data_IF_915661491226
#
_entry.id   IF_915661491226
#
_cell.length_a   1.000
_cell.length_b   1.000
_cell.length_c   1.000
_cell.angle_alpha   90.00
_cell.angle_beta   90.00
_cell.angle_gamma   90.00
#
_symmetry.space_group_name_H-M   'P 1'
#
loop_
_entity.id
_entity.type
_entity.pdbx_description
1 polymer ?
#
# COMPACT_ATOMS: atom_id res chain seq x y z
N UNK A 1 -7.63 21.81 -6.79
CA UNK A 1 -6.28 21.18 -6.58
C UNK A 1 -6.08 19.86 -8.02
N UNK A 2 -7.24 19.47 -8.26
CA UNK A 2 -7.02 18.49 -9.26
C UNK A 2 -6.52 19.78 -10.72
N UNK A 3 -7.53 20.61 -10.59
CA UNK A 3 -7.12 21.50 -12.40
C UNK A 3 -5.65 22.44 -11.68
N UNK A 4 -5.21 22.35 -10.39
CA UNK A 4 -3.52 22.71 -10.06
C UNK A 4 -2.89 21.98 -10.78
N UNK A 5 -2.74 20.38 -10.54
CA UNK A 5 -1.79 19.82 -11.24
C UNK A 5 -2.03 19.30 -12.46
N UNK A 6 -3.01 19.03 -13.07
CA UNK A 6 -3.19 19.41 -14.51
C UNK A 6 -2.13 20.51 -15.25
N UNK A 7 -2.64 21.95 -14.76
CA UNK A 7 -2.34 22.83 -15.14
C UNK A 7 -0.42 22.91 -15.24
N UNK A 8 -0.24 22.19 -14.19
CA UNK A 8 1.50 22.55 -13.58
C UNK A 8 1.94 21.47 -14.01
N UNK A 9 1.49 20.69 -14.84
CA UNK A 9 2.31 19.94 -15.83
C UNK A 9 2.71 18.68 -14.80
N UNK A 10 2.88 18.21 -14.02
CA UNK A 10 3.19 17.42 -12.51
C UNK A 10 2.70 15.78 -13.21
N UNK A 11 3.50 15.33 -13.35
CA UNK A 11 2.90 14.08 -13.93
C UNK A 11 3.09 12.93 -12.50
N UNK A 12 1.42 12.16 -13.01
CA UNK A 12 1.36 10.95 -11.82
C UNK A 12 2.32 9.75 -12.36
N UNK A 13 2.60 9.19 -11.01
CA UNK A 13 1.71 8.87 -9.35
C UNK A 13 2.56 9.72 -8.59
N UNK A 14 1.29 10.03 -7.73
CA UNK A 14 1.61 11.13 -6.77
C UNK A 14 1.75 10.43 -5.18
N UNK A 15 2.74 10.96 -4.53
CA UNK A 15 2.47 10.57 -2.57
C UNK A 15 1.62 11.57 -2.71
N UNK A 16 0.56 11.15 -1.82
CA UNK A 16 -0.63 12.24 -0.66
C UNK A 16 0.07 12.10 0.28
N UNK A 17 0.31 13.82 1.06
CA UNK A 17 0.75 13.52 2.10
C UNK A 17 -0.20 14.63 3.46
N UNK A 18 -1.46 14.08 3.92
CA UNK A 18 -2.51 14.57 4.48
C UNK A 18 -2.13 14.45 5.59
N UNK A 19 -2.50 16.01 6.59
CA UNK A 19 -2.50 16.15 7.96
C UNK A 19 -3.96 16.94 8.20
N UNK A 20 -4.42 15.97 9.38
CA UNK A 20 -5.89 16.29 9.95
C UNK A 20 -7.27 16.43 9.17
N UNK A 21 -7.87 17.26 8.50
CA UNK A 21 -8.69 17.68 7.38
C UNK A 21 -8.35 17.25 6.04
N UNK A 22 -6.86 17.45 6.33
CA UNK A 22 -6.31 16.85 4.49
C UNK A 22 -6.07 15.73 4.54
N UNK A 23 -7.00 14.85 5.18
CA UNK A 23 -7.37 13.63 5.01
C UNK A 23 -8.62 13.21 4.39
N UNK A 24 -9.60 14.05 4.60
CA UNK A 24 -10.78 13.91 3.67
C UNK A 24 -10.16 14.15 2.09
N UNK A 25 -9.67 15.07 2.08
CA UNK A 25 -9.33 15.67 0.87
C UNK A 25 -8.67 14.39 -0.19
N UNK A 26 -7.49 14.17 0.64
CA UNK A 26 -6.63 12.90 0.28
C UNK A 26 -7.48 11.83 -0.14
N UNK A 27 -8.38 11.35 0.62
CA UNK A 27 -9.03 10.15 0.46
C UNK A 27 -10.24 9.96 -0.91
N UNK A 28 -10.95 11.53 -0.85
CA UNK A 28 -11.75 12.00 -2.02
C UNK A 28 -10.93 11.90 -3.17
N UNK A 29 -9.47 12.28 -3.50
CA UNK A 29 -8.47 12.36 -4.26
C UNK A 29 -8.32 10.81 -4.69
N UNK A 30 -8.39 9.78 -4.06
CA UNK A 30 -7.88 8.41 -4.10
C UNK A 30 -9.17 8.12 -4.78
N UNK A 31 -10.76 8.28 -4.48
CA UNK A 31 -11.36 8.09 -5.10
C UNK A 31 -11.46 8.46 -6.41
N UNK A 32 -11.64 9.33 -6.74
CA UNK A 32 -11.58 9.89 -8.18
C UNK A 32 -10.48 9.57 -9.06
N UNK A 33 -9.61 9.39 -8.17
CA UNK A 33 -7.75 8.92 -9.25
C UNK A 33 -7.18 7.98 -8.54
N UNK A 34 -7.46 6.75 -8.37
CA UNK A 34 -7.09 5.47 -7.75
C UNK A 34 -5.54 4.93 -8.30
N UNK A 35 -5.39 5.25 -9.74
CA UNK A 35 -4.52 4.77 -10.02
C UNK A 35 -3.21 6.06 -10.55
N UNK A 36 -3.44 7.40 -10.26
CA UNK A 36 -2.79 8.42 -10.06
C UNK A 36 -2.08 8.36 -8.62
N UNK A 37 -2.39 7.62 -8.14
CA UNK A 37 -1.79 7.59 -6.22
C UNK A 37 -0.54 6.39 -6.27
N UNK A 38 0.25 6.36 -5.90
CA UNK A 38 1.77 5.68 -5.92
C UNK A 38 1.15 5.27 -4.07
N UNK A 39 1.12 5.95 -3.28
CA UNK A 39 1.07 5.59 -1.90
C UNK A 39 0.54 6.63 -1.36
N UNK A 40 0.62 6.49 0.33
CA UNK A 40 0.06 7.89 1.30
C UNK A 40 0.47 8.32 2.54
N UNK A 41 0.81 9.06 3.27
CA UNK A 41 0.97 9.17 4.71
C UNK A 41 0.09 10.33 5.11
N UNK A 42 -0.64 9.76 6.39
CA UNK A 42 -1.66 10.26 6.84
C UNK A 42 -1.45 10.49 8.71
N UNK A 43 -1.17 11.70 8.60
CA UNK A 43 -0.84 12.31 9.84
C UNK A 43 -2.16 12.73 10.75
N UNK A 44 -2.34 12.18 11.95
CA UNK A 44 -3.60 12.29 12.49
C UNK A 44 -4.70 12.79 11.99
N UNK A 45 -4.74 11.69 10.82
CA UNK A 45 -6.33 11.54 10.50
C UNK A 45 -7.02 10.91 11.15
N UNK A 46 -8.21 10.32 10.31
CA UNK A 46 -9.25 9.53 10.39
C UNK A 46 -10.50 9.79 11.71
N UNK A 47 -10.33 11.13 12.34
CA UNK A 47 -11.03 11.92 13.41
C UNK A 47 -11.99 12.57 12.36
N UNK A 48 -12.22 12.95 11.40
CA UNK A 48 -12.98 14.05 10.58
C UNK A 48 -13.94 13.23 9.57
N UNK A 49 -15.28 13.48 10.37
CA UNK A 49 -16.53 13.26 9.83
C UNK A 49 -17.19 13.38 8.32
N UNK A 50 -15.98 14.41 7.87
CA UNK A 50 -16.53 14.93 6.51
C UNK A 50 -16.58 14.41 4.96
N UNK A 51 -16.44 12.66 5.70
CA UNK A 51 -16.21 11.49 4.01
C UNK A 51 -17.24 10.81 4.72
N UNK A 52 -17.86 10.75 3.68
CA UNK A 52 -18.92 10.29 3.29
C UNK A 52 -18.91 8.69 3.76
N UNK A 53 -19.74 8.23 4.71
CA UNK A 53 -19.73 6.94 5.23
C UNK A 53 -19.69 5.91 3.79
N UNK A 54 -20.02 5.91 3.02
CA UNK A 54 -20.18 4.73 2.03
C UNK A 54 -19.25 4.52 1.18
N UNK A 55 -18.61 6.23 0.75
CA UNK A 55 -17.06 6.05 0.40
C UNK A 55 -16.38 5.17 1.32
N UNK A 56 -16.18 5.89 2.78
CA UNK A 56 -15.27 5.26 3.58
C UNK A 56 -15.10 3.46 3.42
N UNK A 57 -16.75 3.37 4.06
CA UNK A 57 -16.77 1.76 3.55
C UNK A 57 -15.98 1.11 2.40
N UNK A 58 -16.50 1.67 1.56
CA UNK A 58 -16.24 1.14 0.17
C UNK A 58 -14.51 0.93 -0.22
N UNK A 59 -14.09 2.23 0.18
CA UNK A 59 -12.42 2.51 0.14
C UNK A 59 -11.56 1.10 0.67
N UNK A 60 -12.30 0.75 2.24
CA UNK A 60 -12.01 0.09 3.18
C UNK A 60 -12.01 -1.39 2.40
N UNK A 61 -13.02 -1.82 2.36
CA UNK A 61 -13.81 -3.01 1.71
C UNK A 61 -13.12 -3.37 0.35
N UNK A 62 -12.66 -2.51 -0.63
CA UNK A 62 -12.05 -2.59 -1.51
C UNK A 62 -10.27 -2.47 -1.91
N UNK A 63 -10.20 -1.97 -0.38
CA UNK A 63 -8.43 -1.61 -0.11
C UNK A 63 -8.23 -0.93 -1.38
N UNK A 64 -8.21 0.39 -1.49
CA UNK A 64 -8.67 1.18 -2.87
C UNK A 64 -7.05 1.66 -3.42
N UNK A 65 -6.17 1.58 -2.40
CA UNK A 65 -4.88 1.17 -2.44
C UNK A 65 -4.07 0.11 -3.32
N UNK A 66 -4.43 -1.01 -2.60
CA UNK A 66 -4.26 -2.80 -3.00
C UNK A 66 -2.50 -2.51 -2.30
N UNK A 67 -1.60 -3.01 -3.16
CA UNK A 67 -0.22 -2.96 -3.07
C UNK A 67 0.12 -1.98 -2.69
N UNK A 68 -0.28 -0.94 -2.74
CA UNK A 68 0.85 0.48 -2.48
C UNK A 68 0.88 1.03 -1.18
N UNK A 69 2.23 1.46 -0.64
CA UNK A 69 2.09 1.66 0.39
C UNK A 69 1.59 2.56 1.00
N UNK A 70 1.17 2.41 2.20
CA UNK A 70 0.36 3.68 3.68
C UNK A 70 1.09 3.77 4.55
N UNK A 71 1.44 4.74 5.14
CA UNK A 71 1.61 4.83 6.67
C UNK A 71 0.82 5.91 7.25
N UNK A 72 -0.02 5.69 8.31
CA UNK A 72 -1.00 6.06 9.54
C UNK A 72 0.18 6.93 10.59
N UNK A 73 0.45 7.99 10.67
CA UNK A 73 0.99 8.80 11.86
C UNK A 73 0.07 8.95 12.99
N UNK A 74 -0.09 8.37 13.84
CA UNK A 74 -0.75 8.89 15.28
C UNK A 74 0.31 9.55 16.72
N UNK A 75 -0.58 10.88 16.78
CA UNK A 75 0.23 11.85 17.91
C UNK A 75 -0.66 11.13 19.21
N UNK A 76 -0.69 12.14 20.23
CA UNK A 76 -1.44 12.53 21.11
C UNK A 76 -1.99 13.22 21.05
N UNK A 77 -3.08 13.56 20.70
CA UNK A 77 -4.32 14.94 20.70
C UNK A 77 -4.55 15.45 21.77
N UNK A 78 -5.01 14.37 22.89
CA UNK A 78 -5.12 14.62 24.17
C UNK A 78 -4.11 14.72 25.00
N UNK A 79 -2.92 14.95 24.92
CA UNK A 79 -1.86 15.44 25.52
C UNK A 79 -1.72 16.68 26.76
N UNK A 80 -2.15 17.34 26.07
CA UNK A 80 -2.52 18.78 27.12
C UNK A 80 -3.49 18.34 27.93
N UNK A 81 -4.43 17.29 27.99
CA UNK A 81 -5.78 17.07 28.93
C UNK A 81 -5.25 16.57 29.90
N UNK A 82 -4.16 15.31 29.32
CA UNK A 82 -3.66 14.31 30.21
C UNK A 82 -2.63 15.05 31.32
N UNK A 83 -2.33 16.45 30.76
CA UNK A 83 -1.43 16.92 31.91
C UNK A 83 -2.58 17.40 32.98
N UNK A 84 -2.90 18.49 32.57
CA UNK A 84 -3.93 18.82 32.98
C UNK A 84 -4.30 17.81 34.35
N UNK A 85 -4.76 16.43 34.19
CA UNK A 85 -5.13 15.25 34.84
C UNK A 85 -3.92 15.24 35.46
N UNK A 86 -2.92 15.10 35.08
CA UNK A 86 -2.16 14.34 36.16
C UNK A 86 -1.38 15.58 37.74
N UNK A 87 -2.00 16.97 37.04
CA UNK A 87 -1.55 17.95 37.95
C UNK A 87 -2.84 17.79 38.79
N UNK A 88 -3.62 17.63 38.64
CA UNK A 88 -5.56 17.25 39.53
C UNK A 88 -5.19 16.32 40.68
N UNK A 89 -4.44 15.10 40.04
CA UNK A 89 -4.62 13.97 40.38
C UNK A 89 -3.40 14.82 41.87
N UNK A 90 -2.23 15.18 41.57
CA UNK A 90 -1.26 15.46 42.25
C UNK A 90 -1.42 16.18 43.57
N UNK A 91 -2.71 17.28 43.07
CA UNK A 91 -3.08 18.13 44.39
C UNK A 91 -4.41 17.36 44.74
N UNK A 92 -5.07 16.21 44.46
CA UNK A 92 -5.92 15.98 45.07
C UNK A 92 -4.90 14.67 46.27
N UNK A 93 -4.07 14.46 46.28
CA UNK A 93 -3.39 13.04 46.85
C UNK A 93 -4.25 11.54 46.77
N UNK A 94 -4.26 10.73 47.77
CA UNK A 94 -4.73 9.66 47.30
C UNK A 94 -6.36 9.52 48.06
N UNK A 95 -6.80 10.58 48.12
CA UNK A 95 -8.25 10.93 48.69
C UNK A 95 -9.07 10.26 47.34
N UNK A 96 -10.14 9.57 47.15
CA UNK A 96 -11.20 9.17 46.23
C UNK A 96 -11.73 10.17 45.61
N UNK A 97 -11.50 10.88 44.17
CA UNK A 97 -11.92 11.84 44.05
C UNK A 97 -12.81 11.50 42.76
N UNK A 98 -13.88 11.21 42.53
CA UNK A 98 -15.22 11.03 41.94
C UNK A 98 -14.93 11.36 40.02
N UNK A 99 -15.29 13.04 40.66
CA UNK A 99 -14.35 14.05 39.40
C UNK A 99 -13.28 12.90 38.64
N UNK A 100 -11.87 13.07 39.27
CA UNK A 100 -10.99 12.20 38.62
C UNK A 100 -11.44 10.97 37.77
N UNK A 101 -11.56 10.34 38.76
CA UNK A 101 -12.34 9.14 38.23
C UNK A 101 -12.67 8.81 36.91
N UNK A 102 -13.74 9.74 36.78
CA UNK A 102 -14.95 9.83 35.24
C UNK A 102 -13.96 10.58 34.74
N UNK A 103 -13.28 11.89 34.68
CA UNK A 103 -12.19 12.46 33.83
C UNK A 103 -10.94 11.47 32.96
N UNK A 104 -10.27 10.24 33.86
CA UNK A 104 -9.82 9.42 33.35
C UNK A 104 -10.18 8.63 32.57
N UNK A 105 -11.33 7.86 33.37
CA UNK A 105 -12.18 6.96 32.41
C UNK A 105 -12.35 7.82 30.53
N UNK A 106 -13.00 9.07 30.80
CA UNK A 106 -13.68 9.37 29.39
C UNK A 106 -11.86 10.31 28.38
N UNK A 107 -11.15 10.31 29.19
CA UNK A 107 -9.43 10.60 28.37
C UNK A 107 -9.23 9.61 28.08
N UNK A 108 -9.42 7.90 28.32
CA UNK A 108 -9.17 6.51 28.09
C UNK A 108 -9.68 6.03 26.62
N UNK A 109 -10.77 6.38 27.28
CA UNK A 109 -11.99 6.08 26.24
C UNK A 109 -12.11 6.95 24.49
N UNK A 110 -11.50 8.16 25.00
CA UNK A 110 -11.11 8.83 23.91
C UNK A 110 -10.27 8.86 23.06
N UNK A 111 -8.92 8.41 23.88
CA UNK A 111 -7.93 7.81 23.40
C UNK A 111 -8.01 6.59 22.76
N UNK A 112 -8.59 5.65 23.16
CA UNK A 112 -9.09 4.35 22.52
C UNK A 112 -9.78 4.37 21.17
N UNK A 113 -10.41 5.27 21.08
CA UNK A 113 -11.49 5.39 19.62
C UNK A 113 -10.48 6.13 18.93
N UNK A 114 -9.86 7.67 19.13
CA UNK A 114 -8.68 7.96 18.61
C UNK A 114 -7.84 7.05 17.78
N UNK A 115 -7.27 5.74 18.59
CA UNK A 115 -6.25 4.89 18.19
C UNK A 115 -7.25 3.85 17.04
N UNK A 116 -8.14 3.55 17.61
CA UNK A 116 -9.39 2.56 16.33
C UNK A 116 -9.57 3.73 15.10
N UNK A 117 -10.07 4.55 15.06
CA UNK A 117 -10.32 5.11 14.03
C UNK A 117 -9.03 5.47 13.21
N UNK A 118 -7.78 5.67 13.67
CA UNK A 118 -6.49 6.34 12.94
C UNK A 118 -5.67 4.34 12.13
N UNK A 119 -6.63 3.45 13.11
CA UNK A 119 -5.95 2.15 12.62
C UNK A 119 -6.79 1.65 11.58
N UNK A 120 -7.68 2.27 11.84
CA UNK A 120 -9.13 1.43 10.77
C UNK A 120 -8.29 2.09 9.31
N UNK A 121 -7.96 3.51 9.02
CA UNK A 121 -7.72 3.30 7.52
C UNK A 121 -6.25 2.69 7.22
N UNK A 122 -5.94 1.77 8.11
CA UNK A 122 -4.48 0.88 7.27
C UNK A 122 -5.78 -0.09 6.20
N UNK A 123 -6.89 -0.19 6.62
CA UNK A 123 -7.46 -1.64 5.46
C UNK A 123 -7.34 -0.52 4.22
N UNK A 124 -7.01 0.72 3.81
CA UNK A 124 -7.08 1.11 2.87
C UNK A 124 -6.06 0.06 1.75
N UNK A 125 -5.09 -0.14 2.62
CA UNK A 125 -4.12 -0.95 1.92
C UNK A 125 -3.36 -2.29 2.42
N UNK A 126 -2.99 -3.01 1.71
CA UNK A 126 -2.50 -4.19 2.04
C UNK A 126 -0.63 -4.31 2.65
N UNK A 127 -0.27 -3.15 1.79
CA UNK A 127 1.13 -2.77 2.64
C UNK A 127 0.96 -1.20 3.26
N UNK A 128 0.50 -1.71 4.55
CA UNK A 128 1.22 -0.43 5.27
C UNK A 128 1.68 0.28 6.70
N UNK A 129 2.16 0.66 7.26
CA UNK A 129 2.84 0.89 8.28
C UNK A 129 1.80 1.69 9.27
N UNK A 130 1.61 1.58 10.90
CA UNK A 130 1.26 2.23 11.85
C UNK A 130 2.56 3.04 12.80
N UNK A 131 2.47 3.90 13.11
CA UNK A 131 3.53 4.66 14.16
C UNK A 131 2.59 5.93 14.76
N UNK A 132 2.94 5.26 16.07
CA UNK A 132 2.53 6.20 17.39
C UNK A 132 3.52 6.86 17.84
N UNK A 133 3.51 8.26 17.99
CA UNK A 133 4.14 9.18 18.72
C UNK A 133 3.32 9.91 19.92
N UNK A 134 3.66 9.37 21.53
CA UNK A 134 2.75 9.38 22.34
C UNK A 134 3.17 10.96 22.81
N UNK A 135 4.34 11.36 22.81
CA UNK A 135 4.77 12.80 23.24
C UNK A 135 4.88 13.91 22.41
N UNK A 136 3.89 13.46 20.80
CA UNK A 136 3.81 14.47 20.12
C UNK A 136 2.22 15.29 20.12
N UNK A 137 1.59 16.08 20.33
CA UNK A 137 0.06 16.23 19.96
C UNK A 137 -0.14 16.63 18.64
N UNK A 138 -1.29 16.94 18.23
CA UNK A 138 -2.06 17.50 16.84
C UNK A 138 -0.89 17.19 15.95
N UNK A 139 -0.06 18.54 16.25
CA UNK A 139 1.15 19.39 15.33
C UNK A 139 2.06 18.67 15.01
N UNK A 140 1.76 17.20 14.58
CA UNK A 140 2.92 16.07 14.38
C UNK A 140 3.83 16.85 13.09
N UNK A 141 3.49 17.30 12.06
CA UNK A 141 4.05 17.87 10.99
C UNK A 141 4.81 19.04 11.61
N UNK A 142 4.67 19.85 12.36
CA UNK A 142 5.05 21.21 12.63
C UNK A 142 6.47 20.17 13.71
N UNK A 143 6.21 19.62 14.83
CA UNK A 143 6.64 19.39 15.94
C UNK A 143 8.02 18.06 15.48
N UNK A 144 7.56 17.35 15.06
CA UNK A 144 8.08 15.67 14.64
C UNK A 144 7.89 15.91 12.97
N UNK A 145 9.00 16.79 12.36
CA UNK A 145 8.23 16.57 10.56
C UNK A 145 10.02 15.34 10.19
N UNK A 146 10.74 15.37 11.35
CA UNK A 146 11.70 14.09 11.39
C UNK A 146 10.40 12.53 11.21
N UNK A 147 9.87 12.46 11.54
CA UNK A 147 8.69 11.00 11.35
C UNK A 147 7.93 11.20 10.48
N UNK A 148 7.11 12.45 10.01
CA UNK A 148 6.89 12.80 8.68
C UNK A 148 7.30 12.31 7.41
N UNK A 149 8.99 13.12 7.70
CA UNK A 149 10.16 12.34 5.89
C UNK A 149 10.53 10.86 6.40
N UNK A 150 10.55 10.59 7.12
CA UNK A 150 10.88 9.30 7.54
C UNK A 150 9.52 8.16 7.15
N UNK A 151 8.24 8.09 7.35
CA UNK A 151 7.19 7.51 7.03
C UNK A 151 6.99 8.05 5.27
N UNK A 152 7.68 9.50 4.51
CA UNK A 152 7.73 9.18 3.21
C UNK A 152 8.51 8.68 2.71
N UNK A 153 9.69 8.47 2.90
CA UNK A 153 10.66 7.78 2.92
C UNK A 153 10.82 6.21 2.90
N UNK A 154 10.09 5.84 3.82
CA UNK A 154 9.61 4.39 3.78
C UNK A 154 8.46 4.30 2.54
N UNK A 155 7.60 4.67 2.14
CA UNK A 155 6.57 4.69 1.67
C UNK A 155 6.90 5.29 -0.20
N UNK A 156 7.98 5.65 0.22
CA UNK A 156 8.93 5.94 -1.21
C UNK A 156 9.83 4.30 -2.02
N UNK A 157 10.36 4.03 -0.68
CA UNK A 157 10.91 2.58 -1.09
C UNK A 157 10.08 1.42 -0.97
N UNK A 158 9.16 1.29 -0.26
CA UNK A 158 8.16 0.32 -0.01
C UNK A 158 7.01 0.40 -1.94
N UNK A 159 6.99 1.20 -2.77
CA UNK A 159 6.59 1.50 -3.98
C UNK A 159 6.68 -0.12 -4.57
N UNK A 160 5.59 -0.66 -4.93
CA UNK A 160 5.59 -1.90 -5.69
C UNK A 160 5.83 -1.19 -7.47
N UNK A 161 7.32 -1.26 -7.80
CA UNK A 161 7.54 -0.80 -8.89
C UNK A 161 6.82 -2.73 -10.08
N UNK A 162 5.19 -1.46 -10.69
CA UNK A 162 4.16 -2.29 -11.77
C UNK A 162 5.33 -2.31 -12.59
N UNK A 163 6.71 -2.50 -12.68
CA UNK A 163 7.37 -2.71 -14.33
C UNK A 163 7.92 -4.32 -13.63
N UNK A 164 8.28 -4.75 -12.84
CA UNK A 164 8.75 -6.05 -12.61
C UNK A 164 7.95 -7.15 -12.74
N UNK A 165 6.49 -6.98 -13.42
CA UNK A 165 5.60 -8.52 -13.73
C UNK A 165 5.13 -8.67 -14.94
N UNK A 166 5.04 -7.23 -15.40
CA UNK A 166 5.17 -7.13 -17.10
C UNK A 166 6.36 -7.31 -17.86
N UNK A 167 7.22 -7.16 -17.24
CA UNK A 167 9.23 -7.89 -18.37
C UNK A 167 9.25 -8.82 -17.67
N UNK A 168 9.15 -9.63 -16.78
CA UNK A 168 9.00 -11.20 -16.47
C UNK A 168 7.81 -12.08 -17.59
N UNK A 169 6.90 -11.54 -17.03
CA UNK A 169 5.57 -12.53 -18.42
C UNK A 169 5.82 -11.75 -19.70
N UNK A 170 6.92 -11.01 -20.01
CA UNK A 170 6.93 -10.89 -21.63
C UNK A 170 8.09 -11.73 -21.80
N UNK A 171 9.80 -11.74 -20.75
CA UNK A 171 10.38 -12.35 -21.23
C UNK A 171 10.82 -13.85 -20.97
N UNK A 172 9.58 -14.60 -20.38
CA UNK A 172 9.49 -15.87 -20.41
C UNK A 172 8.27 -16.43 -21.30
N UNK A 173 7.51 -15.73 -21.51
CA UNK A 173 6.93 -16.16 -22.79
C UNK A 173 7.58 -16.13 -24.43
N UNK A 174 8.51 -15.09 -24.46
CA UNK A 174 9.20 -15.24 -25.15
C UNK A 174 10.92 -15.96 -25.22
N UNK A 175 10.88 -16.64 -24.48
CA UNK A 175 11.62 -17.54 -23.67
C UNK A 175 11.25 -19.43 -24.05
N UNK A 176 9.94 -19.51 -23.97
CA UNK A 176 9.23 -20.66 -24.04
C UNK A 176 8.79 -20.83 -25.45
N UNK A 177 8.38 -19.74 -26.11
CA UNK A 177 7.73 -19.80 -27.70
C UNK A 177 8.99 -20.26 -28.95
N UNK A 178 10.22 -19.54 -28.12
CA UNK A 178 11.62 -19.66 -28.16
C UNK A 178 12.34 -21.10 -28.43
N UNK A 179 12.02 -21.64 -27.20
CA UNK A 179 12.52 -23.16 -26.91
C UNK A 179 11.38 -23.89 -27.27
N UNK A 180 10.05 -23.68 -27.64
CA UNK A 180 9.50 -25.00 -27.97
C UNK A 180 9.85 -25.08 -29.96
N UNK A 181 10.23 -23.98 -30.33
CA UNK A 181 10.48 -23.25 -32.08
C UNK A 181 11.61 -24.22 -32.15
N UNK A 182 12.68 -23.64 -31.17
CA UNK A 182 13.97 -24.59 -31.78
C UNK A 182 13.83 -26.11 -31.39
N UNK A 183 13.51 -26.43 -30.80
CA UNK A 183 13.13 -28.11 -30.18
C UNK A 183 12.13 -28.35 -31.67
N UNK A 184 10.63 -28.10 -31.55
CA UNK A 184 10.20 -28.69 -33.30
C UNK A 184 11.06 -28.39 -34.17
N UNK A 185 11.98 -27.41 -34.36
CA UNK A 185 12.85 -27.35 -35.91
C UNK A 185 13.95 -27.96 -35.63
N UNK A 186 14.50 -28.60 -34.84
CA UNK A 186 15.55 -29.40 -34.13
C UNK A 186 15.13 -31.04 -34.73
N UNK A 187 13.88 -31.14 -34.55
CA UNK A 187 13.62 -32.55 -34.41
C UNK A 187 12.82 -32.89 -36.07
N UNK A 188 12.39 -32.02 -36.60
CA UNK A 188 12.27 -31.51 -37.59
C UNK A 188 13.42 -31.85 -38.66
N UNK A 189 14.71 -31.03 -38.48
CA UNK A 189 15.79 -31.38 -39.08
C UNK A 189 16.07 -32.93 -39.65
N UNK A 190 16.08 -33.33 -37.86
CA UNK A 190 16.79 -34.74 -37.62
C UNK A 190 15.71 -35.84 -38.44
N UNK A 191 14.46 -35.47 -38.80
CA UNK A 191 13.35 -36.62 -39.55
C UNK A 191 13.79 -36.31 -41.15
N UNK A 192 14.50 -35.38 -41.78
CA UNK A 192 14.88 -34.51 -42.75
C UNK A 192 16.08 -35.32 -43.23
N UNK A 193 16.94 -35.98 -42.48
CA UNK A 193 18.31 -36.62 -43.12
C UNK A 193 17.91 -38.17 -43.16
N UNK A 194 17.33 -38.53 -42.21
CA UNK A 194 17.38 -39.85 -42.47
C UNK A 194 16.12 -40.63 -43.22
N UNK A 195 15.68 -39.39 -44.54
CA UNK A 195 14.82 -39.86 -45.98
C UNK A 195 15.85 -39.82 -46.73
N UNK A 196 17.07 -39.51 -46.96
CA UNK A 196 17.84 -40.11 -48.63
C UNK A 196 18.57 -40.94 -48.08
N UNK A 197 18.48 -41.85 -47.99
CA UNK A 197 19.48 -43.28 -48.75
C UNK A 197 18.64 -43.54 -50.01
N UNK A 198 19.62 -43.73 -51.18
CA UNK A 198 19.05 -44.45 -52.47
C UNK A 198 18.91 -45.70 -52.38
N UNK A 199 18.06 -46.39 -53.12
CA UNK A 199 17.87 -47.90 -53.51
C UNK A 199 18.75 -48.31 -55.12
N UNK A 200 19.41 -49.46 -54.54
CA UNK A 200 19.96 -49.97 -55.57
C UNK A 200 20.92 -51.09 -54.79
N UNK A 201 20.12 -53.16 -55.15
CA UNK A 201 19.42 -53.22 -56.23
C UNK A 201 20.08 -54.71 -56.61
N UNK A 202 18.81 -55.84 -56.42
CA UNK A 202 19.20 -57.09 -57.13
C UNK A 202 19.90 -58.20 -56.96
N UNK A 203 19.80 -59.56 -56.48
CA UNK A 203 19.72 -60.07 -57.56
C UNK A 203 19.13 -61.81 -57.04
N UNK A 204 18.06 -62.51 -57.55
CA UNK A 204 18.07 -63.92 -57.82
C UNK A 204 18.29 -65.34 -56.89
N UNK A 205 16.78 -65.98 -57.03
CA UNK A 205 16.82 -67.27 -57.30
C UNK A 205 17.64 -68.65 -56.98
N UNK A 206 17.17 -69.59 -56.31
CA UNK A 206 16.58 -70.75 -56.61
C UNK A 206 16.67 -71.99 -56.39
N UNK A 207 15.31 -72.98 -55.95
CA UNK A 207 15.38 -74.24 -55.80
C UNK A 207 15.48 -74.68 -54.24
N UNK A 208 14.59 -75.59 -54.30
CA UNK A 208 13.59 -76.57 -54.57
C UNK A 208 13.00 -77.58 -53.87
N UNK A 209 11.62 -78.36 -54.64
CA UNK A 209 10.58 -79.25 -54.02
C UNK A 209 10.29 -79.27 -52.68
#
# INVERSE_FOLDING_TARGET
>A
MLQYLDENQLSPPYILVAHSYGGTFARLFLEQRPHQVAGMVLVETGQETAIDPDIEQRQYKTQVLGGKPLAVIRGNTLIAKWKQYQQALAVAGDAPNPTLIIQKQLLDATDKEDERLKRAQLQLSRNNRYIHIPDCGHGVIQHRPDAVKEAVCWVMENQQTQNGEKQKNESQEYEEQGSENVVKKSIRARLREAKKMPLVGNITRLLGR
#
